data_IF_003702109627
#
_entry.id   IF_003702109627
#
_cell.length_a   1.000
_cell.length_b   1.000
_cell.length_c   1.000
_cell.angle_alpha   90.00
_cell.angle_beta   90.00
_cell.angle_gamma   90.00
#
_symmetry.space_group_name_H-M   'P 1'
#
loop_
_entity.id
_entity.type
_entity.pdbx_description
1 polymer ?
#
# COMPACT_ATOMS: atom_id res chain seq x y z
N UNK A 1 7.21 14.27 18.07
CA UNK A 1 5.28 14.25 17.79
C UNK A 1 4.81 13.74 19.33
N UNK A 2 4.47 15.00 19.65
CA UNK A 2 3.05 14.25 20.86
C UNK A 2 2.24 13.13 20.43
N UNK A 3 1.91 12.18 21.03
CA UNK A 3 0.87 11.59 20.88
C UNK A 3 -0.44 11.85 21.55
N UNK A 4 -1.46 12.11 20.60
CA UNK A 4 -2.77 12.64 21.38
C UNK A 4 -3.65 11.22 21.79
N UNK A 5 -4.82 11.11 22.82
CA UNK A 5 -5.01 9.96 23.35
C UNK A 5 -6.38 10.05 23.13
N UNK A 6 -7.41 9.60 22.21
CA UNK A 6 -8.53 9.69 21.64
C UNK A 6 -9.54 8.91 22.58
N UNK A 7 -10.24 9.04 23.19
CA UNK A 7 -11.83 8.46 23.55
C UNK A 7 -12.91 8.00 22.54
N UNK A 8 -13.35 6.81 21.79
CA UNK A 8 -14.40 6.27 21.04
C UNK A 8 -15.18 5.55 21.79
N UNK A 9 -16.73 6.01 21.21
CA UNK A 9 -17.27 5.03 21.85
C UNK A 9 -18.02 3.88 20.41
N UNK A 10 -17.24 2.58 20.95
CA UNK A 10 -18.24 1.78 19.51
C UNK A 10 -19.34 1.02 20.17
N UNK A 11 -20.12 0.53 19.56
CA UNK A 11 -20.83 -0.44 19.62
C UNK A 11 -20.62 -2.16 20.07
N UNK A 12 -21.17 -2.59 20.99
CA UNK A 12 -20.67 -3.74 21.84
C UNK A 12 -20.42 -5.27 21.04
N UNK A 13 -21.19 -5.10 19.84
CA UNK A 13 -20.97 -6.13 18.43
C UNK A 13 -19.71 -5.75 17.76
N UNK A 14 -19.25 -4.95 18.36
CA UNK A 14 -18.18 -4.52 16.99
C UNK A 14 -16.52 -4.56 18.16
N UNK A 15 -16.98 -4.29 19.73
CA UNK A 15 -16.49 -4.36 20.15
C UNK A 15 -15.41 -5.66 20.77
N UNK A 16 -16.11 -6.78 20.75
CA UNK A 16 -16.17 -8.35 21.05
C UNK A 16 -15.12 -8.73 19.82
N UNK A 17 -14.85 -8.83 18.32
CA UNK A 17 -14.63 -9.12 17.19
C UNK A 17 -12.94 -8.25 17.36
N UNK A 18 -13.21 -6.73 17.70
CA UNK A 18 -12.14 -6.21 17.82
C UNK A 18 -11.11 -6.44 18.75
N UNK A 19 -11.68 -7.32 19.91
CA UNK A 19 -10.91 -7.44 21.17
C UNK A 19 -10.12 -8.67 21.13
N UNK A 20 -10.93 -9.60 19.71
CA UNK A 20 -10.25 -11.11 19.58
C UNK A 20 -9.09 -11.13 19.14
N UNK A 21 -9.54 -9.96 17.89
CA UNK A 21 -8.15 -9.61 16.74
C UNK A 21 -7.27 -8.90 17.12
N UNK A 22 -7.21 -8.15 18.07
CA UNK A 22 -5.95 -7.26 18.40
C UNK A 22 -5.29 -7.38 19.80
N UNK A 23 -5.69 -9.05 20.04
CA UNK A 23 -4.70 -9.93 21.40
C UNK A 23 -4.23 -9.13 22.60
N UNK A 24 -5.08 -8.01 22.89
CA UNK A 24 -5.10 -7.74 23.89
C UNK A 24 -4.52 -6.30 24.03
N UNK A 25 -3.77 -6.08 22.98
CA UNK A 25 -3.97 -4.37 22.48
C UNK A 25 -4.79 -3.79 21.18
N UNK A 26 -5.83 -3.67 21.61
CA UNK A 26 -6.69 -2.41 20.93
C UNK A 26 -6.58 -1.14 20.21
N UNK A 27 -5.24 -0.20 21.32
CA UNK A 27 -4.81 0.99 20.38
C UNK A 27 -4.15 0.43 19.21
N UNK A 28 -3.18 -0.59 19.47
CA UNK A 28 -2.22 -0.78 18.24
C UNK A 28 -2.93 -1.32 16.99
N UNK A 29 -4.01 -1.76 17.16
CA UNK A 29 -4.90 -2.44 16.47
C UNK A 29 -5.72 -1.51 15.40
N UNK A 30 -6.52 -0.85 16.44
CA UNK A 30 -6.94 0.50 15.29
C UNK A 30 -5.91 1.27 14.64
N UNK A 31 -4.91 1.71 15.29
CA UNK A 31 -3.30 2.29 14.55
C UNK A 31 -3.31 1.42 13.71
N UNK A 32 -3.30 0.41 13.48
CA UNK A 32 -2.77 -0.34 12.17
C UNK A 32 -3.95 -0.52 11.41
N UNK A 33 -5.25 -0.66 11.41
CA UNK A 33 -6.63 -0.54 10.53
C UNK A 33 -7.00 0.74 10.37
N UNK A 34 -5.98 2.17 10.65
CA UNK A 34 -6.50 3.23 10.54
C UNK A 34 -4.93 3.25 8.88
N UNK A 35 -3.83 2.84 9.14
CA UNK A 35 -3.06 3.21 8.73
C UNK A 35 -3.58 2.06 7.45
N UNK A 36 -4.31 0.98 7.45
CA UNK A 36 -4.58 0.12 6.37
C UNK A 36 -5.58 0.81 5.37
N UNK A 37 -6.72 1.45 5.76
CA UNK A 37 -7.86 2.19 5.25
C UNK A 37 -7.02 3.47 4.69
N UNK A 38 -5.98 4.23 5.20
CA UNK A 38 -5.43 4.94 4.32
C UNK A 38 -4.72 5.21 3.20
N UNK A 39 -4.20 4.08 3.36
CA UNK A 39 -3.25 3.43 2.53
C UNK A 39 -4.26 2.46 1.01
N UNK A 40 -5.37 2.71 1.65
CA UNK A 40 -6.69 2.01 0.54
C UNK A 40 -7.17 2.90 0.05
N UNK A 41 -7.14 4.13 0.65
CA UNK A 41 -7.63 5.39 0.02
C UNK A 41 -7.12 6.03 -0.70
N UNK A 42 -5.44 6.33 -0.46
CA UNK A 42 -4.90 6.75 -1.51
C UNK A 42 -4.76 5.73 -2.46
N UNK A 43 -4.73 4.15 -2.57
CA UNK A 43 -5.06 3.88 -3.58
C UNK A 43 -6.09 4.19 -4.57
N UNK A 44 -7.26 4.33 -3.63
CA UNK A 44 -8.38 4.56 -4.68
C UNK A 44 -8.58 6.30 -4.99
N UNK A 45 -7.60 6.82 -4.41
CA UNK A 45 -7.56 8.25 -5.17
C UNK A 45 -6.48 8.37 -6.69
N UNK A 46 -5.82 7.54 -6.36
CA UNK A 46 -4.60 7.23 -6.88
C UNK A 46 -5.72 6.82 -8.70
N UNK A 47 -6.44 5.37 -8.40
CA UNK A 47 -6.56 4.63 -9.46
C UNK A 47 -7.73 6.07 -9.94
N UNK A 48 -8.68 6.92 -9.69
CA UNK A 48 -9.23 7.93 -10.23
C UNK A 48 -8.47 9.08 -10.49
N UNK A 49 -7.57 9.32 -10.01
CA UNK A 49 -6.51 10.36 -10.75
C UNK A 49 -5.81 9.89 -11.93
N UNK A 50 -5.49 8.32 -11.97
CA UNK A 50 -5.03 7.55 -13.53
C UNK A 50 -6.55 7.82 -14.31
N UNK A 51 -7.32 7.28 -13.94
CA UNK A 51 -8.51 7.45 -15.18
C UNK A 51 -9.03 8.94 -15.51
N UNK A 52 -9.06 10.09 -14.58
CA UNK A 52 -9.41 11.44 -15.30
C UNK A 52 -8.11 12.02 -15.84
N UNK A 53 -7.00 11.58 -15.56
CA UNK A 53 -5.83 12.04 -16.61
C UNK A 53 -5.31 11.43 -17.75
N UNK A 54 -5.54 10.96 -18.66
CA UNK A 54 -5.46 10.02 -19.19
C UNK A 54 -3.75 10.19 -19.68
N UNK A 55 -2.89 11.39 -19.52
CA UNK A 55 -1.70 11.38 -19.86
C UNK A 55 -0.87 11.15 -18.69
N UNK A 56 -1.28 11.12 -17.41
CA UNK A 56 -0.28 10.90 -16.63
C UNK A 56 -0.29 9.05 -16.31
N UNK A 57 -1.89 8.49 -17.03
CA UNK A 57 -1.39 7.05 -17.21
C UNK A 57 -0.44 6.48 -18.40
N UNK A 58 -0.29 7.90 -19.61
CA UNK A 58 0.61 6.71 -20.59
C UNK A 58 1.77 7.09 -19.99
N UNK A 59 2.24 8.49 -19.09
CA UNK A 59 3.06 8.34 -18.59
C UNK A 59 3.53 7.82 -17.87
N UNK A 60 2.95 7.16 -16.56
CA UNK A 60 3.08 5.58 -15.79
C UNK A 60 3.58 4.34 -16.99
N UNK A 61 2.32 4.20 -17.75
CA UNK A 61 2.99 2.89 -18.53
C UNK A 61 4.18 2.89 -19.06
N UNK A 62 4.06 3.97 -19.64
CA UNK A 62 6.24 4.33 -20.44
C UNK A 62 6.74 4.03 -19.19
N UNK A 63 7.10 4.78 -18.24
CA UNK A 63 8.30 4.15 -17.00
C UNK A 63 8.15 2.74 -16.63
N UNK A 64 6.81 2.20 -16.63
CA UNK A 64 7.26 1.42 -16.45
C UNK A 64 7.56 -0.34 -17.28
N UNK A 65 7.28 -0.01 -18.81
CA UNK A 65 7.89 -0.49 -19.56
C UNK A 65 9.41 -0.28 -19.56
N UNK A 66 10.10 0.97 -19.37
CA UNK A 66 11.13 1.26 -19.27
C UNK A 66 12.11 0.34 -18.42
N UNK A 67 11.53 0.23 -17.07
CA UNK A 67 12.06 -0.32 -16.24
C UNK A 67 11.79 -1.92 -16.24
N UNK A 68 11.12 -2.18 -16.71
CA UNK A 68 10.80 -3.63 -17.52
C UNK A 68 12.36 -3.90 -18.37
N UNK A 69 12.33 -2.84 -19.45
CA UNK A 69 13.36 -3.39 -20.70
C UNK A 69 14.76 -3.23 -19.54
N UNK A 70 15.23 -2.45 -18.66
CA UNK A 70 16.18 -2.69 -17.34
C UNK A 70 16.37 -3.32 -16.83
N UNK A 71 15.44 -4.34 -16.48
CA UNK A 71 15.45 -5.68 -15.25
C UNK A 71 15.74 -6.35 -16.43
N UNK A 72 15.33 -6.58 -17.57
CA UNK A 72 15.65 -7.71 -18.60
C UNK A 72 17.00 -7.65 -19.15
N UNK A 73 17.19 -6.50 -19.76
CA UNK A 73 18.90 -6.14 -20.02
C UNK A 73 19.95 -7.02 -18.73
N UNK A 74 19.69 -6.04 -17.46
CA UNK A 74 20.57 -6.66 -16.67
C UNK A 74 20.42 -8.38 -16.43
N UNK A 75 18.97 -9.09 -16.31
CA UNK A 75 19.21 -10.19 -16.55
C UNK A 75 20.06 -11.35 -17.45
N UNK A 76 19.39 -10.72 -18.75
CA UNK A 76 20.14 -11.15 -19.65
C UNK A 76 21.78 -11.30 -19.79
N UNK A 77 22.57 -10.21 -19.47
CA UNK A 77 23.91 -10.01 -18.44
C UNK A 77 24.30 -10.45 -18.29
N UNK A 78 23.79 -11.14 -16.82
CA UNK A 78 24.19 -11.99 -15.79
C UNK A 78 23.77 -13.35 -16.41
N UNK A 79 22.89 -13.32 -17.37
CA UNK A 79 22.84 -15.24 -17.87
C UNK A 79 23.88 -15.44 -19.10
N UNK A 80 24.45 -14.36 -19.42
CA UNK A 80 25.34 -14.51 -20.24
C UNK A 80 27.15 -14.32 -19.63
N UNK A 81 27.40 -14.32 -18.65
CA UNK A 81 28.59 -15.01 -18.23
C UNK A 81 29.69 -16.09 -18.81
N UNK A 82 30.87 -15.95 -19.17
CA UNK A 82 31.45 -17.08 -20.27
C UNK A 82 31.54 -18.57 -19.50
N UNK A 83 31.20 -19.19 -19.98
CA UNK A 83 31.38 -20.66 -19.82
C UNK A 83 32.50 -21.12 -19.10
N UNK A 84 33.45 -21.18 -18.05
CA UNK A 84 34.03 -21.35 -17.74
C UNK A 84 34.67 -22.77 -17.76
#
# INVERSE_FOLDING_TARGET
MASEKVTVTIPAEVLGPARESAGGNLSAYVARALRAQLVHEAMDTLAEDMEANPGFRLAHDEWLADMQAEQTAIGDDRSGGPAA
#
